data_IF_660728856575
#
_entry.id   IF_660728856575
#
_cell.length_a   1.000
_cell.length_b   1.000
_cell.length_c   1.000
_cell.angle_alpha   90.00
_cell.angle_beta   90.00
_cell.angle_gamma   90.00
#
_symmetry.space_group_name_H-M   'P 1'
#
loop_
_entity.id
_entity.type
_entity.pdbx_description
1 polymer ?
#
# COMPACT_ATOMS: atom_id res chain seq x y z
N UNK A 1 -13.86 12.65 27.90
CA UNK A 1 -12.84 11.05 27.55
C UNK A 1 -13.18 10.02 28.45
N UNK A 2 -11.84 9.98 29.20
CA UNK A 2 -12.09 8.97 30.59
C UNK A 2 -13.67 8.23 30.70
N UNK A 3 -15.18 8.70 30.95
CA UNK A 3 -16.01 8.29 30.91
C UNK A 3 -16.83 7.46 29.74
N UNK A 4 -15.93 8.08 28.56
CA UNK A 4 -16.59 7.37 27.10
C UNK A 4 -15.84 6.35 27.04
N UNK A 5 -14.50 6.35 27.55
CA UNK A 5 -13.52 5.12 27.24
C UNK A 5 -14.25 3.82 28.33
N UNK A 6 -14.93 3.90 29.42
CA UNK A 6 -15.34 3.39 30.58
C UNK A 6 -16.64 2.39 30.03
N UNK A 7 -17.29 3.99 29.12
CA UNK A 7 -18.53 2.93 28.16
C UNK A 7 -18.37 2.12 27.40
N UNK A 8 -17.14 2.26 26.52
CA UNK A 8 -16.61 1.24 25.44
C UNK A 8 -16.21 0.11 26.04
N UNK A 9 -16.01 0.25 27.41
CA UNK A 9 -15.41 -0.94 28.21
C UNK A 9 -16.28 -2.11 28.63
N UNK A 10 -17.09 -1.24 29.05
CA UNK A 10 -18.86 -1.41 29.46
C UNK A 10 -19.28 -2.27 28.46
N UNK A 11 -18.90 -1.77 27.01
CA UNK A 11 -19.88 -2.24 26.06
C UNK A 11 -18.98 -3.62 25.78
N UNK A 12 -17.96 -3.25 25.67
CA UNK A 12 -16.59 -4.53 25.35
C UNK A 12 -15.78 -5.55 26.45
N UNK A 13 -16.26 -5.57 27.19
CA UNK A 13 -15.25 -5.76 28.21
C UNK A 13 -14.00 -6.32 28.13
N UNK A 14 -13.94 -7.17 27.10
CA UNK A 14 -12.60 -7.88 26.20
C UNK A 14 -11.97 -7.43 25.40
N UNK A 15 -12.23 -5.95 25.17
CA UNK A 15 -11.52 -5.66 24.04
C UNK A 15 -9.77 -5.11 24.79
N UNK A 16 -9.26 -5.59 23.79
CA UNK A 16 -7.75 -4.89 24.35
C UNK A 16 -6.96 -3.78 23.79
N UNK A 17 -7.61 -2.97 22.83
CA UNK A 17 -6.94 -2.21 22.54
C UNK A 17 -8.06 -1.19 21.84
N UNK A 18 -8.16 0.29 22.21
CA UNK A 18 -8.95 1.40 22.01
C UNK A 18 -8.14 2.50 21.18
N UNK A 19 -8.60 2.78 20.03
CA UNK A 19 -8.23 4.25 19.15
C UNK A 19 -8.50 5.37 20.38
N UNK A 20 -7.34 6.18 20.29
CA UNK A 20 -7.19 7.40 20.92
C UNK A 20 -6.48 8.09 20.08
N UNK A 21 -6.86 8.07 19.16
CA UNK A 21 -5.94 9.03 17.73
C UNK A 21 -6.59 10.80 17.54
N UNK A 22 -5.57 11.49 16.88
CA UNK A 22 -5.90 12.31 16.05
C UNK A 22 -6.66 12.05 15.00
N UNK A 23 -7.63 13.44 14.26
CA UNK A 23 -8.04 13.32 13.04
C UNK A 23 -7.02 13.06 11.99
N UNK A 24 -7.25 12.32 10.93
CA UNK A 24 -6.13 12.16 9.90
C UNK A 24 -6.12 14.21 8.60
N UNK A 25 -5.62 14.75 9.63
CA UNK A 25 -5.58 16.24 8.86
C UNK A 25 -4.58 17.32 9.69
N UNK A 26 -4.48 18.50 8.78
CA UNK A 26 -3.27 19.02 9.68
C UNK A 26 -4.21 20.02 10.79
N UNK A 27 -5.16 19.72 11.07
CA UNK A 27 -5.83 20.81 12.32
C UNK A 27 -5.27 19.83 13.30
N UNK A 28 -4.72 20.75 14.61
CA UNK A 28 -4.55 20.41 15.99
C UNK A 28 -4.62 21.45 17.10
N UNK A 29 -4.57 21.75 18.00
CA UNK A 29 -4.86 22.46 18.97
C UNK A 29 -3.33 23.61 19.08
N UNK A 30 -3.38 24.46 19.09
CA UNK A 30 -2.90 26.05 19.36
C UNK A 30 -2.45 26.41 20.46
N UNK A 31 -3.41 26.27 21.52
CA UNK A 31 -3.64 27.21 22.87
C UNK A 31 -1.84 27.23 23.08
N UNK A 32 -1.43 28.64 23.63
CA UNK A 32 -0.58 29.01 24.21
C UNK A 32 0.27 27.38 24.96
N UNK A 33 -0.18 26.87 26.14
CA UNK A 33 -0.04 25.66 26.46
C UNK A 33 0.78 24.70 25.48
N UNK A 34 -0.06 23.72 25.04
CA UNK A 34 0.26 23.08 23.87
C UNK A 34 0.71 23.62 22.74
N UNK A 35 1.36 24.76 22.46
CA UNK A 35 2.42 25.57 21.71
C UNK A 35 3.60 25.29 22.77
N UNK A 36 3.45 25.74 23.23
CA UNK A 36 5.08 25.84 24.62
C UNK A 36 5.46 24.45 24.93
N UNK A 37 4.59 23.18 25.06
CA UNK A 37 4.80 21.67 25.18
C UNK A 37 5.59 21.39 23.80
N UNK A 38 5.07 21.79 22.95
CA UNK A 38 5.19 21.13 21.41
C UNK A 38 6.75 21.64 21.23
N UNK A 39 6.45 22.72 21.25
CA UNK A 39 8.39 23.79 21.13
C UNK A 39 9.29 23.26 22.07
N UNK A 40 9.03 23.13 23.08
CA UNK A 40 10.53 22.09 24.12
C UNK A 40 10.66 21.18 23.62
N UNK A 41 9.19 20.42 23.49
CA UNK A 41 9.83 18.29 22.93
C UNK A 41 10.18 18.78 21.58
N UNK A 42 10.02 19.58 20.74
CA UNK A 42 10.43 20.18 19.14
C UNK A 42 9.38 19.07 18.60
N UNK A 43 8.20 18.70 18.94
CA UNK A 43 7.47 17.97 18.17
C UNK A 43 5.97 18.16 18.45
N UNK A 44 5.21 18.30 18.00
CA UNK A 44 3.46 18.47 18.36
C UNK A 44 3.03 16.76 18.88
N UNK A 45 4.02 15.66 18.31
CA UNK A 45 3.95 14.65 19.38
C UNK A 45 3.79 14.77 20.44
N UNK A 46 4.37 16.12 20.97
CA UNK A 46 4.57 16.07 22.65
C UNK A 46 2.88 15.97 23.36
N UNK A 47 2.30 17.22 22.82
CA UNK A 47 0.95 17.47 23.34
C UNK A 47 -0.16 16.10 23.02
N UNK A 48 -0.08 15.49 22.26
CA UNK A 48 -0.40 14.04 21.47
C UNK A 48 0.02 13.01 23.16
N UNK A 49 1.14 12.70 22.92
CA UNK A 49 1.60 11.64 23.97
C UNK A 49 1.33 12.36 25.09
N UNK A 50 1.68 13.20 25.45
CA UNK A 50 1.22 13.67 26.98
C UNK A 50 -0.44 13.54 27.45
N UNK A 51 -1.39 14.16 26.09
CA UNK A 51 -2.85 13.48 26.46
C UNK A 51 -3.17 12.23 26.77
N UNK A 52 -2.61 11.14 25.96
CA UNK A 52 -2.86 10.03 25.80
C UNK A 52 -2.17 9.46 27.04
N UNK A 53 -1.04 9.65 27.43
CA UNK A 53 -0.29 9.57 28.95
C UNK A 53 -1.75 9.68 29.89
N UNK A 54 -2.02 10.48 29.87
CA UNK A 54 -3.00 11.24 30.97
C UNK A 54 -4.81 10.07 30.65
N UNK A 55 -4.74 9.89 29.73
CA UNK A 55 -5.67 8.72 29.69
C UNK A 55 -5.48 7.13 30.24
N UNK A 56 -4.29 6.83 29.77
CA UNK A 56 -3.62 5.21 29.82
C UNK A 56 -3.21 5.90 31.61
N UNK A 57 -2.83 6.61 32.15
CA UNK A 57 -2.80 6.44 33.71
C UNK A 57 -3.92 6.46 34.40
N UNK A 58 -5.21 6.57 34.01
CA UNK A 58 -6.21 6.92 34.43
C UNK A 58 -6.97 5.12 34.23
N UNK A 59 -6.55 4.11 32.99
CA UNK A 59 -7.53 3.24 32.24
C UNK A 59 -6.30 2.09 33.00
N UNK A 60 -4.81 2.37 33.24
CA UNK A 60 -4.07 1.29 33.76
C UNK A 60 -4.13 0.14 34.89
N UNK A 61 -5.04 0.45 36.20
CA UNK A 61 -5.46 0.07 36.63
C UNK A 61 -6.96 -0.69 37.09
N UNK A 62 -7.83 0.16 36.26
CA UNK A 62 -9.33 -0.34 35.83
C UNK A 62 -9.41 -1.50 34.64
N UNK A 63 -8.40 -1.59 33.83
CA UNK A 63 -8.38 -2.24 32.19
C UNK A 63 -6.76 -2.91 32.06
N UNK A 64 -6.40 -3.37 33.20
CA UNK A 64 -4.82 -3.58 33.25
C UNK A 64 -4.62 -4.28 31.60
N UNK A 65 -5.35 -5.60 30.76
CA UNK A 65 -5.26 -5.40 29.67
C UNK A 65 -5.60 -5.17 28.00
N UNK A 66 -6.10 -3.40 28.56
CA UNK A 66 -6.19 -2.34 27.68
C UNK A 66 -5.20 -1.62 27.18
N UNK A 67 -4.65 -1.35 26.18
CA UNK A 67 -3.86 -0.07 25.49
C UNK A 67 -4.58 0.57 24.80
N UNK A 68 -3.83 1.94 24.86
CA UNK A 68 -4.61 2.79 23.71
C UNK A 68 -3.89 3.08 22.98
N UNK A 69 -4.72 2.99 21.36
CA UNK A 69 -3.14 3.75 20.27
C UNK A 69 -4.00 4.71 20.11
N UNK A 70 -2.79 5.21 19.48
CA UNK A 70 -2.78 6.75 18.87
C UNK A 70 -0.99 7.04 17.39
N UNK A 71 -1.92 7.63 16.75
CA UNK A 71 -1.01 8.12 15.67
C UNK A 71 0.25 8.81 16.00
N UNK A 72 1.51 8.65 15.10
CA UNK A 72 2.40 9.22 15.03
C UNK A 72 2.34 9.39 13.29
N UNK A 73 1.39 10.20 13.16
CA UNK A 73 1.34 10.97 11.61
C UNK A 73 1.06 11.81 11.34
N UNK A 74 1.59 12.29 10.26
CA UNK A 74 1.69 13.84 9.76
C UNK A 74 2.54 14.51 10.76
N UNK A 75 1.28 16.03 11.38
CA UNK A 75 2.52 16.35 12.07
C UNK A 75 2.45 16.07 13.26
N UNK A 76 2.41 14.88 13.63
CA UNK A 76 3.04 14.44 15.38
C UNK A 76 3.60 12.91 14.86
N UNK A 77 4.14 12.70 13.65
CA UNK A 77 5.09 12.05 13.07
C UNK A 77 6.77 11.65 13.92
N UNK A 78 7.45 12.70 14.31
CA UNK A 78 8.17 12.52 14.61
C UNK A 78 8.11 12.65 16.33
N UNK A 79 8.81 11.65 17.05
CA UNK A 79 9.10 11.64 18.57
C UNK A 79 9.34 12.92 19.35
N UNK A 80 8.40 12.95 20.03
CA UNK A 80 9.13 13.94 21.45
C UNK A 80 10.13 14.09 22.21
N UNK A 81 10.97 14.65 22.62
CA UNK A 81 11.99 14.95 22.76
C UNK A 81 12.25 14.06 24.89
N UNK A 82 11.62 14.77 25.32
CA UNK A 82 11.71 14.24 26.61
C UNK A 82 10.17 13.31 27.16
N UNK A 83 9.12 13.20 26.63
CA UNK A 83 7.85 12.43 26.83
C UNK A 83 8.20 11.27 26.19
N UNK A 84 8.00 10.41 27.33
CA UNK A 84 8.01 9.16 27.07
C UNK A 84 6.25 8.09 26.84
N UNK A 85 5.48 7.57 26.14
CA UNK A 85 4.64 6.24 26.17
C UNK A 85 4.58 5.98 27.40
N UNK A 86 2.91 5.75 27.77
CA UNK A 86 3.43 4.98 28.94
C UNK A 86 3.37 3.60 28.46
N UNK A 87 3.34 2.05 29.11
CA UNK A 87 3.20 1.15 29.08
C UNK A 87 2.13 0.31 28.45
N UNK A 88 0.89 1.12 28.59
CA UNK A 88 0.18 0.28 27.84
C UNK A 88 -0.74 1.46 26.55
N UNK A 89 0.61 2.50 26.28
CA UNK A 89 0.24 3.35 24.88
C UNK A 89 0.68 2.65 23.87
N UNK A 90 0.04 2.30 22.23
CA UNK A 90 0.52 1.83 21.53
C UNK A 90 0.95 2.90 20.73
N UNK A 91 2.07 2.90 19.79
CA UNK A 91 2.11 4.43 19.16
C UNK A 91 2.08 3.56 17.55
N UNK A 92 1.40 4.12 16.53
CA UNK A 92 1.23 3.39 14.83
C UNK A 92 1.43 4.79 14.20
N UNK A 93 2.73 4.50 13.53
CA UNK A 93 3.45 5.33 12.23
C UNK A 93 2.53 5.27 11.06
N UNK A 94 2.26 5.66 10.48
CA UNK A 94 1.75 5.52 9.07
C UNK A 94 2.56 5.82 7.91
N UNK A 95 2.97 4.46 6.65
CA UNK A 95 4.19 4.76 6.05
C UNK A 95 3.50 6.11 4.73
N UNK A 96 2.62 6.81 4.25
CA UNK A 96 2.03 7.63 3.78
C UNK A 96 2.22 8.21 2.83
N UNK A 97 3.72 9.10 2.95
CA UNK A 97 4.86 9.86 2.57
C UNK A 97 5.58 8.92 1.95
N UNK A 98 5.50 7.65 2.22
CA UNK A 98 7.08 6.87 2.16
C UNK A 98 7.03 6.36 0.34
N UNK A 99 8.03 5.77 -0.16
CA UNK A 99 8.22 5.52 -1.61
C UNK A 99 8.30 3.60 -1.07
N UNK A 100 7.32 3.72 -2.39
CA UNK A 100 6.99 2.29 -2.18
C UNK A 100 7.72 1.28 -3.26
N UNK A 101 8.52 1.84 -3.94
CA UNK A 101 9.26 1.37 -4.92
C UNK A 101 10.89 1.24 -4.83
N UNK A 102 11.16 1.96 -3.38
CA UNK A 102 12.02 1.35 -2.62
C UNK A 102 12.02 1.02 -0.93
N UNK A 103 13.10 -0.11 -0.36
CA UNK A 103 12.97 -0.13 1.17
C UNK A 103 13.08 0.81 2.08
N UNK A 104 12.34 0.63 2.81
CA UNK A 104 12.87 1.64 4.05
C UNK A 104 14.18 2.10 4.13
N UNK A 105 14.91 1.19 4.13
CA UNK A 105 16.52 1.18 4.79
C UNK A 105 17.15 1.86 2.96
N UNK A 106 16.69 2.03 2.05
CA UNK A 106 17.12 2.70 0.73
C UNK A 106 17.80 4.03 0.95
N UNK A 107 19.25 3.73 1.22
CA UNK A 107 20.13 5.36 1.50
C UNK A 107 19.86 6.25 0.37
N UNK A 108 19.94 6.07 -0.80
CA UNK A 108 19.07 7.25 -1.65
C UNK A 108 17.48 7.20 -1.40
N UNK A 109 17.01 7.18 -0.88
CA UNK A 109 15.56 7.45 -0.74
C UNK A 109 15.21 8.39 0.70
N UNK A 110 15.63 9.47 0.31
CA UNK A 110 15.78 10.65 1.90
C UNK A 110 14.56 9.76 2.31
N UNK A 111 13.16 10.54 1.75
CA UNK A 111 11.57 10.30 2.33
C UNK A 111 11.37 8.43 3.08
N UNK A 112 12.29 7.57 2.96
CA UNK A 112 12.21 6.61 3.46
C UNK A 112 13.10 6.52 4.47
N UNK A 113 14.39 6.99 4.13
CA UNK A 113 15.50 6.96 5.37
C UNK A 113 14.76 8.21 6.66
N UNK A 114 14.23 8.93 5.82
CA UNK A 114 13.32 9.91 7.14
C UNK A 114 12.68 9.21 8.03
N UNK A 115 11.76 8.06 7.58
CA UNK A 115 10.33 7.58 7.86
C UNK A 115 11.03 6.42 8.85
N UNK A 116 12.47 6.14 8.45
CA UNK A 116 13.11 5.08 9.25
C UNK A 116 13.93 5.78 10.32
N UNK A 117 14.26 6.42 10.79
CA UNK A 117 14.91 7.47 11.73
C UNK A 117 13.83 7.47 12.63
N UNK A 118 12.68 8.01 12.15
CA UNK A 118 11.33 7.96 12.68
C UNK A 118 11.22 6.65 13.67
N UNK A 119 11.07 5.36 13.12
CA UNK A 119 10.65 4.20 13.23
C UNK A 119 11.58 3.96 14.43
N UNK A 120 13.17 4.21 14.46
CA UNK A 120 14.07 4.09 15.16
C UNK A 120 14.14 4.64 16.36
N UNK A 121 13.78 6.03 16.25
CA UNK A 121 13.90 6.82 17.22
C UNK A 121 12.42 6.54 18.13
N UNK A 122 11.35 5.96 17.81
CA UNK A 122 9.79 5.59 18.41
C UNK A 122 10.40 4.25 19.32
N UNK A 123 11.13 3.48 18.29
CA UNK A 123 11.15 2.67 18.91
C UNK A 123 12.51 2.19 20.29
N UNK A 124 12.92 3.12 20.22
CA UNK A 124 13.97 3.58 21.89
C UNK A 124 13.31 4.15 23.10
N UNK A 125 11.66 4.48 22.73
CA UNK A 125 10.94 5.29 24.09
C UNK A 125 9.62 4.89 23.71
N UNK A 126 8.91 3.82 22.59
CA UNK A 126 7.80 3.12 22.85
C UNK A 126 8.01 1.80 22.95
N UNK A 127 7.27 0.74 23.85
CA UNK A 127 7.25 -0.55 23.72
C UNK A 127 6.39 -1.22 22.65
N UNK A 128 5.32 -0.47 22.81
CA UNK A 128 4.20 -0.89 21.64
C UNK A 128 4.11 -0.39 20.21
N UNK A 129 5.37 -0.31 19.27
CA UNK A 129 5.03 0.38 18.32
C UNK A 129 4.38 -0.66 17.36
N UNK A 130 3.51 0.22 16.34
CA UNK A 130 2.69 -0.36 15.55
C UNK A 130 3.24 0.55 13.94
N UNK A 131 2.51 -0.63 12.75
CA UNK A 131 2.72 0.35 11.68
C UNK A 131 1.19 0.16 10.45
N UNK A 132 1.42 1.20 9.94
CA UNK A 132 0.02 1.32 9.30
C UNK A 132 1.42 1.42 8.26
N UNK A 133 0.92 0.48 6.99
CA UNK A 133 1.94 0.41 5.73
C UNK A 133 0.38 0.39 4.87
N UNK A 134 1.06 0.99 3.19
CA UNK A 134 0.05 0.28 1.99
C UNK A 134 0.51 0.10 1.05
N UNK A 135 0.27 -0.94 0.36
CA UNK A 135 0.35 -1.49 -0.28
C UNK A 135 -0.27 -1.87 -2.01
N UNK A 136 -0.89 -0.40 -1.99
CA UNK A 136 -2.04 -0.21 -3.25
C UNK A 136 -1.49 0.71 -4.00
N UNK A 137 -1.97 1.27 -4.95
CA UNK A 137 -2.07 2.74 -5.74
C UNK A 137 -3.47 2.82 -5.83
N UNK A 138 -4.52 3.75 -4.73
CA UNK A 138 -5.75 4.40 -4.87
C UNK A 138 -6.40 5.11 -5.64
N UNK A 139 -5.18 5.99 -6.33
CA UNK A 139 -5.35 6.31 -7.74
C UNK A 139 -5.66 5.67 -9.35
N UNK A 140 -5.39 4.31 -9.06
CA UNK A 140 -5.29 2.80 -10.39
C UNK A 140 -4.98 1.97 -9.87
N UNK A 141 -6.30 1.17 -9.18
CA UNK A 141 -6.57 -0.14 -8.23
C UNK A 141 -6.25 -1.12 -9.70
N UNK A 142 -6.15 -0.90 -11.04
CA UNK A 142 -6.01 -1.91 -11.72
C UNK A 142 -4.80 -1.68 -12.58
N UNK A 143 -3.73 -0.65 -12.08
CA UNK A 143 -2.85 -0.71 -12.77
C UNK A 143 -1.52 -1.01 -11.82
N UNK A 144 -0.30 -1.00 -12.62
CA UNK A 144 1.05 -1.67 -11.74
C UNK A 144 0.98 -0.56 -10.42
N UNK A 145 1.71 -1.67 -9.36
CA UNK A 145 2.44 -0.80 -8.57
C UNK A 145 2.93 -2.08 -7.69
N UNK A 146 4.44 -1.92 -8.68
CA UNK A 146 5.40 -2.91 -8.62
C UNK A 146 6.17 -2.59 -6.83
N UNK A 147 5.84 -3.06 -6.07
CA UNK A 147 6.48 -3.08 -4.78
C UNK A 147 6.64 -4.16 -3.99
N UNK A 148 6.71 -5.44 -4.83
CA UNK A 148 6.96 -6.46 -4.53
C UNK A 148 7.90 -6.97 -4.18
N UNK A 149 9.15 -6.14 -4.29
CA UNK A 149 10.59 -6.01 -3.82
C UNK A 149 10.99 -5.54 -2.52
N UNK A 150 9.74 -4.86 -2.03
CA UNK A 150 9.70 -3.70 -1.26
C UNK A 150 9.59 -4.61 0.45
N UNK A 151 8.48 -5.65 0.30
CA UNK A 151 8.09 -6.38 0.97
C UNK A 151 8.63 -6.92 2.39
N UNK A 152 9.10 -7.64 2.10
CA UNK A 152 10.10 -8.05 3.14
C UNK A 152 11.31 -7.77 4.05
N UNK A 153 11.92 -6.51 2.90
CA UNK A 153 12.83 -5.84 3.79
C UNK A 153 12.33 -5.11 4.46
N UNK A 154 11.34 -4.41 4.26
CA UNK A 154 10.36 -3.54 5.38
C UNK A 154 9.83 -4.44 6.11
N UNK A 155 9.47 -5.70 6.56
CA UNK A 155 8.93 -6.35 7.60
C UNK A 155 10.34 -6.67 8.32
N UNK A 156 11.14 -7.01 7.92
CA UNK A 156 12.61 -7.44 8.66
C UNK A 156 12.93 -6.46 9.70
N UNK A 157 12.80 -4.95 8.66
CA UNK A 157 13.14 -3.61 9.81
C UNK A 157 12.40 -3.42 10.64
N UNK A 158 11.35 -3.62 10.10
CA UNK A 158 9.92 -3.64 11.30
C UNK A 158 10.16 -4.71 12.85
N UNK A 159 10.34 -5.62 12.69
CA UNK A 159 11.11 -6.85 13.65
C UNK A 159 12.07 -6.06 14.08
N UNK A 160 13.22 -5.57 13.42
CA UNK A 160 14.12 -5.54 14.13
C UNK A 160 14.19 -4.16 15.12
N UNK A 161 13.23 -3.21 14.93
CA UNK A 161 12.91 -2.02 15.59
C UNK A 161 11.65 -2.21 16.52
N UNK A 162 11.38 -2.96 17.08
CA UNK A 162 10.34 -3.64 17.90
C UNK A 162 8.92 -3.28 17.45
N UNK A 163 8.66 -3.36 16.02
CA UNK A 163 7.29 -3.22 16.01
C UNK A 163 6.58 -4.36 16.19
N UNK A 164 5.58 -4.28 16.61
CA UNK A 164 4.64 -5.84 17.45
C UNK A 164 3.35 -5.90 16.75
N UNK A 165 3.41 -4.72 15.63
CA UNK A 165 2.39 -5.07 14.98
C UNK A 165 1.90 -4.42 13.75
N UNK A 166 1.86 -4.67 12.36
CA UNK A 166 1.79 -4.07 11.53
C UNK A 166 -0.12 -4.03 10.54
N UNK A 167 -0.35 -3.58 10.42
CA UNK A 167 -1.22 -3.29 9.46
C UNK A 167 -1.45 -2.72 7.91
N UNK A 168 -1.83 -3.48 6.58
CA UNK A 168 -0.90 -3.34 5.26
C UNK A 168 -2.06 -2.94 4.62
N UNK A 169 -2.45 -1.87 4.62
CA UNK A 169 -3.71 -1.14 3.56
C UNK A 169 -3.35 -1.87 2.44
N UNK A 170 -4.16 -3.15 1.94
CA UNK A 170 -4.20 -3.06 0.49
C UNK A 170 -4.99 -3.02 0.05
N UNK A 171 -5.84 -3.17 -1.16
CA UNK A 171 -6.88 -2.73 -1.77
C UNK A 171 -7.95 -4.01 -1.67
N UNK A 172 -8.43 -2.78 -0.57
CA UNK A 172 -10.13 -3.42 0.03
C UNK A 172 -11.09 -3.67 -0.95
N UNK A 173 -11.24 -3.09 -1.92
CA UNK A 173 -12.17 -3.41 -3.64
C UNK A 173 -11.75 -4.72 -4.03
N UNK A 174 -10.71 -5.51 -3.45
CA UNK A 174 -10.19 -6.40 -4.37
C UNK A 174 -10.88 -7.77 -4.90
N UNK A 175 -12.57 -7.59 -4.31
CA UNK A 175 -13.78 -8.12 -4.80
C UNK A 175 -14.22 -7.88 -5.78
N UNK A 176 -14.11 -6.13 -6.35
CA UNK A 176 -14.50 -5.95 -7.54
C UNK A 176 -13.64 -5.07 -8.64
N UNK A 177 -12.15 -5.50 -8.57
CA UNK A 177 -11.18 -4.73 -8.56
C UNK A 177 -9.91 -5.09 -8.70
N UNK A 178 -9.73 -6.68 -9.29
CA UNK A 178 -7.93 -7.48 -8.84
C UNK A 178 -7.61 -7.55 -10.16
N UNK A 179 -7.51 -6.17 -10.94
CA UNK A 179 -6.49 -6.41 -11.67
C UNK A 179 -5.19 -6.08 -11.52
N UNK A 180 -4.61 -5.53 -10.40
CA UNK A 180 -3.32 -5.82 -10.08
C UNK A 180 -2.72 -6.52 -8.84
N UNK A 181 -2.64 -8.07 -8.70
CA UNK A 181 -2.34 -9.16 -8.45
C UNK A 181 -2.68 -8.91 -6.63
N UNK A 182 -3.47 -8.50 -6.30
CA UNK A 182 -4.51 -8.34 -4.94
C UNK A 182 -3.56 -9.64 -4.22
N UNK A 183 -4.53 -10.92 -4.30
CA UNK A 183 -4.24 -12.42 -3.36
C UNK A 183 -2.91 -12.71 -3.12
N UNK A 184 -1.97 -12.45 -4.57
CA UNK A 184 -0.58 -12.51 -4.38
C UNK A 184 0.25 -11.31 -3.17
N UNK A 185 -0.20 -10.70 -3.30
CA UNK A 185 0.30 -9.32 -2.42
C UNK A 185 -0.25 -9.39 -0.97
N UNK A 186 -1.88 -10.13 -0.59
CA UNK A 186 -2.02 -10.30 0.64
C UNK A 186 -1.75 -11.72 0.99
N UNK A 187 -1.38 -13.24 -0.32
CA UNK A 187 -0.89 -14.04 0.91
C UNK A 187 0.63 -14.03 1.00
N UNK A 188 1.56 -13.17 0.38
CA UNK A 188 3.17 -12.77 0.80
C UNK A 188 3.27 -12.21 2.26
N UNK A 189 2.61 -10.84 1.98
CA UNK A 189 1.86 -10.38 2.90
C UNK A 189 1.61 -11.01 4.56
N UNK A 190 0.85 -12.13 4.43
CA UNK A 190 0.27 -13.26 5.40
C UNK A 190 1.86 -13.95 5.71
N UNK A 191 1.80 -14.75 4.83
CA UNK A 191 3.47 -15.19 4.85
C UNK A 191 5.04 -14.27 6.03
N UNK A 192 4.79 -13.55 5.69
CA UNK A 192 5.86 -12.28 5.75
C UNK A 192 5.48 -11.74 7.39
N UNK A 193 4.26 -11.78 7.59
CA UNK A 193 3.73 -11.45 9.25
C UNK A 193 3.93 -12.67 9.89
N UNK A 194 3.84 -14.12 9.43
CA UNK A 194 3.83 -14.72 10.19
C UNK A 194 5.69 -15.35 10.48
N UNK A 195 6.17 -15.02 9.35
CA UNK A 195 7.87 -15.32 9.31
C UNK A 195 8.83 -14.32 8.48
N UNK A 196 9.23 -13.47 8.55
CA UNK A 196 9.87 -12.24 7.49
C UNK A 196 11.10 -12.53 7.40
N UNK A 197 11.84 -13.57 7.46
CA UNK A 197 13.25 -14.07 7.31
C UNK A 197 12.84 -15.75 6.06
N UNK A 198 11.71 -15.76 6.06
CA UNK A 198 11.11 -16.85 5.00
C UNK A 198 11.79 -17.02 3.89
N UNK A 199 11.68 -18.32 3.01
CA UNK A 199 12.39 -18.03 1.26
C UNK A 199 10.89 -17.11 0.85
N UNK A 200 11.59 -15.89 0.41
CA UNK A 200 10.29 -15.51 -0.54
C UNK A 200 9.84 -15.71 -1.83
N UNK A 201 11.44 -15.85 -2.71
CA UNK A 201 11.02 -16.54 -3.60
C UNK A 201 10.55 -17.80 -4.02
N UNK A 202 10.64 -18.74 -3.06
CA UNK A 202 10.07 -20.06 -2.94
C UNK A 202 8.49 -19.24 -2.70
N UNK A 203 8.06 -19.08 -1.68
CA UNK A 203 6.37 -18.77 -1.81
C UNK A 203 5.99 -18.00 -2.60
N UNK A 204 6.84 -16.83 -3.45
CA UNK A 204 6.02 -16.12 -4.65
C UNK A 204 5.76 -17.36 -5.92
N UNK A 205 6.90 -18.01 -6.36
CA UNK A 205 6.78 -18.92 -6.88
C UNK A 205 5.94 -20.28 -6.81
N UNK A 206 5.78 -20.57 -5.72
CA UNK A 206 4.87 -21.36 -5.36
C UNK A 206 3.31 -21.01 -5.41
N UNK A 207 3.07 -19.60 -4.73
CA UNK A 207 1.85 -19.14 -5.16
C UNK A 207 1.55 -19.20 -6.40
N UNK A 208 2.48 -19.11 -7.82
CA UNK A 208 2.64 -17.83 -8.92
C UNK A 208 2.26 -19.86 -9.81
N UNK A 209 3.06 -21.00 -9.15
CA UNK A 209 2.65 -22.07 -10.02
C UNK A 209 1.30 -22.30 -9.83
N UNK A 210 1.00 -22.37 -8.41
CA UNK A 210 -0.67 -22.73 -8.10
C UNK A 210 -1.73 -22.45 -8.82
N UNK A 211 -1.39 -20.98 -8.81
CA UNK A 211 -2.70 -19.83 -8.98
C UNK A 211 -2.16 -19.82 -10.48
N UNK A 212 -1.49 -19.68 -11.64
CA UNK A 212 -1.27 -19.74 -13.05
C UNK A 212 -1.26 -21.13 -13.50
N UNK A 213 -0.49 -22.27 -13.43
CA UNK A 213 -0.60 -23.42 -13.67
C UNK A 213 1.09 -22.91 -14.22
N UNK A 214 0.90 -23.55 -15.82
CA UNK A 214 2.03 -23.82 -16.44
C UNK A 214 2.88 -22.52 -16.89
N UNK A 215 1.76 -21.34 -17.13
CA UNK A 215 2.16 -20.27 -17.86
C UNK A 215 2.69 -18.97 -16.28
N UNK A 216 2.99 -19.77 -14.77
CA UNK A 216 3.22 -18.98 -14.06
C UNK A 216 4.78 -17.95 -13.91
N UNK A 217 5.97 -18.82 -14.99
CA UNK A 217 7.09 -18.42 -14.65
C UNK A 217 7.39 -17.05 -15.38
N UNK A 218 6.30 -17.01 -16.33
CA UNK A 218 5.83 -15.24 -17.29
C UNK A 218 5.57 -14.27 -16.69
N UNK A 219 4.76 -14.74 -15.57
CA UNK A 219 4.12 -13.69 -14.70
C UNK A 219 4.95 -13.32 -13.74
N UNK A 220 5.84 -14.32 -12.90
CA UNK A 220 7.30 -14.12 -11.98
C UNK A 220 8.02 -13.33 -13.46
N UNK A 221 8.41 -13.16 -14.07
CA UNK A 221 9.30 -12.37 -14.78
C UNK A 221 8.76 -10.87 -15.17
N UNK A 222 7.64 -11.02 -15.25
CA UNK A 222 6.40 -9.39 -15.66
C UNK A 222 6.96 -8.81 -13.67
N UNK A 223 6.68 -9.56 -12.86
CA UNK A 223 6.63 -9.36 -11.32
C UNK A 223 8.50 -8.65 -11.62
N UNK A 224 9.21 -9.59 -12.36
CA UNK A 224 10.57 -9.09 -11.98
C UNK A 224 11.15 -8.00 -12.43
N UNK A 225 11.36 -8.02 -14.00
CA UNK A 225 11.01 -6.52 -14.98
C UNK A 225 10.11 -5.26 -14.14
N UNK A 226 9.22 -5.57 -13.44
CA UNK A 226 8.10 -4.62 -13.00
C UNK A 226 8.61 -3.58 -11.92
N UNK A 227 9.15 -4.12 -10.67
CA UNK A 227 9.91 -4.47 -9.79
C UNK A 227 11.13 -4.05 -10.04
N UNK A 228 12.35 -4.46 -10.87
CA UNK A 228 13.66 -3.42 -11.53
C UNK A 228 13.04 -1.99 -12.20
N UNK A 229 11.97 -2.18 -12.71
CA UNK A 229 12.02 -0.60 -13.99
C UNK A 229 11.03 0.62 -13.12
N UNK A 230 10.52 0.03 -11.44
CA UNK A 230 9.87 0.83 -10.92
C UNK A 230 10.85 1.83 -10.23
N UNK A 231 10.43 3.30 -9.84
CA UNK A 231 11.68 3.79 -8.75
C UNK A 231 13.01 4.31 -9.41
N UNK A 232 13.21 4.52 -10.56
CA UNK A 232 14.63 4.12 -11.40
C UNK A 232 14.83 5.67 -11.24
N UNK A 233 16.31 6.24 -11.49
CA UNK A 233 17.08 7.77 -11.65
C UNK A 233 16.39 8.71 -10.18
N UNK A 234 16.36 7.89 -9.35
CA UNK A 234 15.95 9.14 -7.71
C UNK A 234 14.20 9.22 -8.18
N UNK A 235 13.52 8.55 -8.97
CA UNK A 235 12.23 8.62 -9.22
C UNK A 235 11.56 7.69 -7.71
N UNK A 236 10.07 8.42 -7.08
CA UNK A 236 9.89 8.08 -6.37
C UNK A 236 8.13 7.64 -6.53
N UNK A 237 7.70 6.17 -6.19
CA UNK A 237 6.25 5.82 -6.42
C UNK A 237 5.43 6.44 -4.87
N UNK A 238 4.19 6.72 -4.96
CA UNK A 238 3.47 7.06 -4.14
C UNK A 238 2.37 6.39 -4.33
N UNK A 239 1.20 6.05 -3.24
CA UNK A 239 -0.17 5.59 -3.56
C UNK A 239 -0.97 6.23 -4.02
N UNK A 240 -0.85 7.42 -4.49
CA UNK A 240 -1.62 8.34 -5.64
C UNK A 240 -0.94 8.46 -6.79
N UNK A 241 0.24 7.68 -7.20
CA UNK A 241 1.33 8.05 -8.34
C UNK A 241 0.32 7.61 -9.91
N UNK A 242 0.14 8.26 -10.97
CA UNK A 242 -0.58 8.36 -12.20
C UNK A 242 0.44 7.24 -13.04
N UNK A 243 -0.73 6.26 -13.70
CA UNK A 243 0.49 5.72 -14.37
C UNK A 243 1.05 6.08 -15.64
N UNK A 244 1.48 7.38 -16.27
CA UNK A 244 1.93 7.89 -16.82
C UNK A 244 3.58 8.39 -16.12
N UNK A 245 3.13 8.70 -14.57
CA UNK A 245 4.49 8.85 -14.33
C UNK A 245 5.68 7.78 -14.22
N UNK A 246 7.02 8.26 -14.66
CA UNK A 246 7.91 7.20 -14.62
C UNK A 246 8.61 6.60 -13.54
N UNK A 247 8.26 7.17 -12.78
CA UNK A 247 8.07 6.67 -11.27
C UNK A 247 7.39 4.93 -11.32
N UNK A 248 6.68 5.21 -11.71
CA UNK A 248 5.52 3.89 -11.86
C UNK A 248 6.47 2.67 -12.56
N UNK A 249 6.64 3.06 -13.74
CA UNK A 249 7.08 2.21 -14.47
C UNK A 249 8.03 3.44 -16.01
N UNK A 250 9.22 3.21 -16.27
CA UNK A 250 9.99 3.42 -16.71
C UNK A 250 10.54 2.19 -18.09
N UNK A 251 9.95 1.94 -19.00
CA UNK A 251 10.35 0.99 -19.90
C UNK A 251 10.35 1.77 -21.35
N UNK A 252 11.31 0.89 -22.11
CA UNK A 252 12.09 1.10 -23.59
C UNK A 252 10.78 0.38 -24.50
N UNK A 253 10.73 0.80 -25.37
CA UNK A 253 9.91 0.12 -26.89
C UNK A 253 10.28 -1.18 -26.94
N UNK A 254 11.38 -1.96 -26.51
CA UNK A 254 11.92 -3.38 -26.70
C UNK A 254 11.08 -4.13 -25.40
N UNK A 255 11.35 -3.46 -24.17
CA UNK A 255 10.64 -4.38 -22.73
C UNK A 255 9.49 -4.30 -22.84
N UNK A 256 8.44 -3.53 -23.40
CA UNK A 256 6.91 -3.24 -23.87
C UNK A 256 7.04 -4.23 -24.51
N UNK A 257 7.42 -4.16 -25.82
CA UNK A 257 6.74 -5.73 -26.60
C UNK A 257 7.50 -7.04 -26.16
N UNK A 258 8.77 -7.00 -25.09
CA UNK A 258 9.33 -8.12 -24.40
C UNK A 258 7.88 -9.12 -23.29
N UNK A 259 7.78 -7.66 -22.80
CA UNK A 259 6.77 -8.00 -21.71
C UNK A 259 5.15 -8.40 -22.67
N UNK A 260 4.84 -7.93 -23.61
CA UNK A 260 3.55 -8.42 -24.56
C UNK A 260 3.53 -9.93 -24.67
N UNK A 261 5.19 -10.38 -25.18
CA UNK A 261 5.09 -11.76 -25.19
C UNK A 261 5.04 -12.58 -24.02
N UNK A 262 5.73 -11.68 -22.64
CA UNK A 262 5.32 -12.68 -21.69
C UNK A 262 3.71 -12.74 -21.69
N UNK A 263 3.07 -11.82 -21.52
CA UNK A 263 1.27 -12.27 -20.92
C UNK A 263 0.60 -13.38 -22.27
N UNK A 264 1.20 -12.96 -23.86
CA UNK A 264 1.16 -14.36 -24.48
C UNK A 264 1.53 -15.48 -24.41
N UNK A 265 2.60 -15.50 -23.73
CA UNK A 265 3.03 -16.93 -23.41
C UNK A 265 2.85 -17.63 -22.24
N UNK A 266 2.10 -16.58 -21.21
CA UNK A 266 1.40 -17.59 -20.15
C UNK A 266 0.29 -17.46 -20.18
N UNK A 267 -0.51 -16.66 -21.57
CA UNK A 267 -2.11 -17.84 -21.95
C UNK A 267 -1.90 -18.54 -22.86
N UNK A 268 -1.02 -18.76 -23.77
CA UNK A 268 -0.26 -19.93 -24.20
C UNK A 268 -0.37 -21.45 -23.31
N UNK A 269 0.47 -21.02 -22.26
CA UNK A 269 0.29 -22.06 -21.25
C UNK A 269 -0.72 -22.44 -20.21
N UNK A 270 -1.28 -21.82 -20.44
CA UNK A 270 -2.49 -22.36 -19.39
C UNK A 270 -2.82 -23.62 -19.23
N UNK A 271 -2.90 -24.39 -18.13
CA UNK A 271 -3.43 -25.70 -18.76
C UNK A 271 -4.71 -25.95 -18.86
N UNK A 272 -5.72 -25.18 -18.26
CA UNK A 272 -7.04 -25.18 -18.24
C UNK A 272 -7.91 -23.52 -18.09
N UNK A 273 -9.05 -23.58 -18.30
CA UNK A 273 -9.65 -22.41 -18.96
C UNK A 273 -9.68 -21.13 -17.03
N UNK A 274 -9.43 -21.72 -15.98
CA UNK A 274 -9.33 -21.13 -14.64
C UNK A 274 -8.00 -20.08 -14.42
N UNK A 275 -6.74 -20.98 -15.23
CA UNK A 275 -5.72 -20.62 -14.96
C UNK A 275 -5.53 -19.42 -16.29
N UNK A 276 -6.09 -19.62 -17.57
CA UNK A 276 -6.16 -18.85 -18.83
C UNK A 276 -6.98 -17.38 -17.88
N UNK A 277 -8.17 -17.50 -17.20
CA UNK A 277 -8.79 -16.55 -16.94
C UNK A 277 -8.26 -15.32 -16.14
N UNK A 278 -7.88 -16.15 -14.92
CA UNK A 278 -6.54 -15.94 -14.16
C UNK A 278 -5.36 -14.91 -14.79
N UNK A 279 -4.98 -15.29 -15.88
CA UNK A 279 -3.52 -14.70 -16.58
C UNK A 279 -4.38 -13.98 -17.10
N UNK A 280 -5.69 -13.71 -17.87
CA UNK A 280 -6.28 -12.73 -18.75
C UNK A 280 -6.68 -12.00 -17.75
N UNK A 281 -6.68 -11.78 -16.39
CA UNK A 281 -7.41 -10.93 -15.14
C UNK A 281 -6.17 -10.24 -14.98
N UNK A 282 -5.09 -10.55 -14.38
CA UNK A 282 -3.77 -9.94 -14.30
C UNK A 282 -3.31 -9.28 -15.20
N UNK A 283 -3.67 -9.76 -16.72
CA UNK A 283 -3.05 -9.19 -17.87
C UNK A 283 -3.87 -7.32 -18.20
N UNK A 284 -4.84 -7.42 -17.19
CA UNK A 284 -5.59 -6.09 -17.70
C UNK A 284 -4.40 -4.90 -16.78
N UNK A 285 -3.54 -5.73 -16.05
CA UNK A 285 -3.43 -4.26 -15.28
C UNK A 285 -2.50 -3.59 -16.16
N UNK A 286 -1.55 -4.61 -17.06
CA UNK A 286 -0.79 -4.58 -17.89
C UNK A 286 -1.22 -3.74 -18.91
N UNK A 287 -2.12 -4.10 -19.76
CA UNK A 287 -3.24 -3.07 -20.90
C UNK A 287 -3.86 -2.01 -20.18
N UNK A 288 -4.04 -1.73 -18.77
CA UNK A 288 -4.86 -0.27 -18.34
C UNK A 288 -3.30 0.51 -18.15
N UNK A 289 -2.58 -0.36 -18.09
CA UNK A 289 -1.00 0.82 -18.02
C UNK A 289 -1.17 1.17 -19.17
N UNK A 290 -0.85 0.70 -20.63
CA UNK A 290 -0.32 0.94 -21.67
C UNK A 290 -1.50 1.60 -22.19
N UNK A 291 -2.95 1.68 -21.95
CA UNK A 291 -3.79 2.28 -22.25
C UNK A 291 -4.01 3.58 -22.09
N UNK A 292 -3.47 3.79 -20.33
CA UNK A 292 -3.62 5.39 -19.89
C UNK A 292 -2.50 6.10 -20.43
N UNK A 293 -0.90 5.50 -21.28
CA UNK A 293 -0.01 5.56 -21.54
C UNK A 293 0.28 5.83 -23.40
N UNK A 294 -1.25 5.49 -23.74
CA UNK A 294 -1.34 5.29 -25.24
C UNK A 294 -0.14 4.50 -26.03
N UNK A 295 0.25 3.58 -25.29
CA UNK A 295 1.71 2.81 -26.06
C UNK A 295 1.59 1.71 -26.87
N UNK A 296 1.68 1.05 -28.03
CA UNK A 296 1.38 0.03 -28.67
C UNK A 296 -0.18 0.12 -29.40
N UNK A 297 -0.82 -0.98 -28.84
CA UNK A 297 -2.49 -0.96 -29.81
C UNK A 297 -3.30 0.03 -29.22
N UNK A 298 -2.73 0.99 -28.27
CA UNK A 298 -3.96 1.80 -27.79
C UNK A 298 -3.19 3.29 -28.23
N UNK A 299 -2.21 3.13 -29.08
CA UNK A 299 -2.04 4.52 -29.48
C UNK A 299 -2.62 4.86 -30.65
N UNK A 300 -3.27 6.12 -30.95
CA UNK A 300 -4.01 6.46 -32.17
C UNK A 300 -3.08 6.77 -33.26
N UNK A 301 -1.44 6.81 -32.87
CA UNK A 301 -0.54 7.23 -33.95
C UNK A 301 -0.08 5.75 -34.32
N UNK A 302 0.06 4.94 -33.46
CA UNK A 302 0.59 3.48 -33.74
C UNK A 302 -0.64 2.94 -34.81
N UNK A 303 -1.85 3.26 -34.37
CA UNK A 303 -2.96 2.07 -34.73
C UNK A 303 -4.30 3.25 -34.52
N UNK A 304 -4.10 3.84 -35.61
CA UNK A 304 -5.27 4.86 -35.85
C UNK A 304 -6.41 4.52 -36.15
N UNK A 305 -6.45 3.08 -36.55
CA UNK A 305 -8.03 2.81 -36.80
C UNK A 305 -8.37 1.56 -35.69
N UNK A 306 -7.41 1.14 -34.88
CA UNK A 306 -7.61 -0.03 -33.98
C UNK A 306 -7.75 0.54 -33.00
N UNK A 307 -6.95 1.11 -32.45
CA UNK A 307 -6.83 1.76 -30.84
C UNK A 307 -8.26 2.00 -29.94
N UNK A 308 -9.73 2.83 -30.57
CA UNK A 308 -10.61 2.59 -30.04
C UNK A 308 -11.30 1.06 -29.91
N UNK A 309 -11.07 0.19 -31.15
CA UNK A 309 -11.38 -1.09 -30.61
C UNK A 309 -10.97 -1.75 -29.40
N UNK A 310 -9.65 -1.97 -29.36
CA UNK A 310 -8.71 -1.97 -28.16
C UNK A 310 -9.06 -1.50 -27.22
N UNK A 311 -9.22 0.01 -26.77
CA UNK A 311 -9.78 0.29 -25.59
C UNK A 311 -11.49 -0.12 -25.25
N UNK A 312 -12.18 -0.40 -26.64
CA UNK A 312 -13.69 -1.16 -25.69
C UNK A 312 -13.48 -2.85 -25.42
N UNK A 313 -12.56 -3.20 -26.11
CA UNK A 313 -11.83 -4.76 -25.52
C UNK A 313 -11.76 -4.51 -23.94
N UNK A 314 -10.76 -3.75 -23.99
CA UNK A 314 -10.47 -3.72 -22.12
C UNK A 314 -11.75 -3.36 -21.37
N UNK A 315 -12.69 -2.54 -21.87
CA UNK A 315 -13.91 -2.29 -21.19
C UNK A 315 -14.83 -3.63 -21.27
N UNK A 316 -14.95 -4.05 -22.31
CA UNK A 316 -15.20 -5.42 -22.56
C UNK A 316 -14.47 -6.46 -20.94
N UNK A 317 -13.13 -6.59 -21.10
CA UNK A 317 -12.93 -7.69 -20.43
C UNK A 317 -13.07 -6.90 -18.87
N UNK A 318 -12.61 -5.63 -18.34
CA UNK A 318 -12.88 -5.28 -16.96
C UNK A 318 -14.74 -5.54 -16.89
N UNK A 319 -15.36 -5.65 -17.35
CA UNK A 319 -16.64 -6.41 -17.57
C UNK A 319 -17.10 -8.12 -17.49
N UNK A 320 -16.29 -8.79 -17.74
CA UNK A 320 -16.12 -9.83 -17.96
C UNK A 320 -15.52 -10.53 -16.78
N UNK A 321 -14.72 -9.88 -16.33
CA UNK A 321 -13.88 -10.00 -14.77
C UNK A 321 -14.81 -9.36 -13.44
N UNK A 322 -15.35 -8.82 -13.89
CA UNK A 322 -16.77 -7.70 -12.59
C UNK A 322 -15.67 -6.85 -11.75
N UNK A 323 -14.97 -5.88 -12.64
CA UNK A 323 -14.33 -4.81 -12.69
C UNK A 323 -14.84 -3.50 -12.84
N UNK A 324 -15.43 -3.23 -11.59
CA UNK A 324 -16.37 -2.02 -11.15
C UNK A 324 -15.47 -0.65 -10.84
N UNK A 325 -14.51 -0.73 -10.32
CA UNK A 325 -13.41 0.40 -10.12
C UNK A 325 -12.03 0.35 -10.92
N UNK A 326 -11.57 1.82 -10.99
CA UNK A 326 -10.17 1.95 -11.12
C UNK A 326 -9.15 2.48 -10.71
N UNK A 327 -10.18 3.29 -9.15
CA UNK A 327 -9.66 4.31 -8.04
C UNK A 327 -10.46 4.22 -7.04
N UNK A 328 -10.30 4.39 -5.91
CA UNK A 328 -10.56 4.16 -4.62
C UNK A 328 -12.23 5.43 -4.80
N UNK A 329 -12.68 5.27 -3.79
CA UNK A 329 -14.08 5.93 -4.03
C UNK A 329 -15.36 5.87 -5.08
N UNK A 330 -14.94 5.73 -6.40
CA UNK A 330 -15.59 5.65 -7.70
C UNK A 330 -15.41 4.64 -8.24
N UNK A 331 -16.83 4.58 -8.90
CA UNK A 331 -17.22 3.54 -9.78
C UNK A 331 -17.43 4.20 -11.06
N UNK A 332 -16.61 2.75 -12.06
CA UNK A 332 -16.45 3.42 -13.14
C UNK A 332 -17.56 3.98 -13.76
N UNK A 333 -17.81 3.85 -14.69
CA UNK A 333 -18.70 4.50 -15.74
C UNK A 333 -19.51 3.08 -16.67
N UNK A 334 -21.04 3.10 -16.65
CA UNK A 334 -21.47 2.22 -17.34
C UNK A 334 -21.75 2.28 -18.58
N UNK A 335 -21.24 3.67 -19.46
CA UNK A 335 -20.97 4.00 -20.75
C UNK A 335 -19.82 4.90 -20.78
N UNK A 336 -18.64 4.42 -20.33
CA UNK A 336 -17.35 5.50 -20.51
C UNK A 336 -17.06 5.81 -22.04
N UNK A 337 -17.00 7.27 -22.10
CA UNK A 337 -16.38 7.73 -22.79
C UNK A 337 -14.85 6.99 -23.52
N UNK A 338 -14.82 6.05 -24.39
CA UNK A 338 -13.95 5.41 -24.72
C UNK A 338 -12.73 5.52 -25.52
N UNK A 339 -13.26 6.83 -26.09
CA UNK A 339 -12.19 7.41 -27.36
C UNK A 339 -11.00 8.41 -25.82
N UNK A 340 -10.89 8.32 -24.73
CA UNK A 340 -10.42 8.86 -23.32
C UNK A 340 -9.62 7.53 -22.96
N UNK A 341 -8.71 7.53 -22.27
CA UNK A 341 -7.92 7.25 -21.21
C UNK A 341 -8.39 6.52 -20.37
N UNK A 342 -8.09 5.25 -19.75
CA UNK A 342 -9.20 4.56 -19.23
C UNK A 342 -9.10 5.26 -17.87
N UNK A 343 -8.02 6.18 -17.04
CA UNK A 343 -8.37 6.89 -16.08
C UNK A 343 -9.74 7.77 -15.94
N UNK A 344 -10.19 8.06 -16.90
CA UNK A 344 -11.00 9.04 -17.38
C UNK A 344 -12.66 8.47 -17.55
N UNK A 345 -12.50 7.27 -17.45
CA UNK A 345 -13.68 6.40 -17.02
C UNK A 345 -14.46 6.37 -16.50
N UNK A 346 -14.87 7.30 -15.93
CA UNK A 346 -15.47 7.51 -14.05
C UNK A 346 -16.95 8.78 -14.85
N UNK A 347 -17.91 8.99 -14.20
CA UNK A 347 -19.01 9.43 -14.42
C UNK A 347 -18.64 11.11 -14.72
#
# INVERSE_FOLDING_TARGET
MCEKIDSMMAANPNATLISLTQNDGGVYCVCPECKALDEAEGSQSGTMISFVNAVADYTKDKYPNLKLDTFAYYYTRRPPKTIVPRDNVAVRLCSYECCFAHPLTAPDCPRNVEFAQDIIAWSSICKNLYIWDYTTNYSHLNGPFPNFGVLQPNMQFFVEHNVIGVYEEGNYYAFESNGEFADLRSFLLARLMWDPYLDYDAEMNGFLKHYYGNGWQYIREYIDITTEKTGNNGLHTSIGSEMNDRAVLNLKPNEIEYINDLWQSAKNAADNTTHLDRVRCSEISWRYWKANNRFSEYSPVANPFGWYAENKKLYEDFQEFGIRRIRERRLMSDNPALWKIPKLWIP
#
